data_IF_453411743618
#
_entry.id   IF_453411743618
#
_cell.length_a   1.000
_cell.length_b   1.000
_cell.length_c   1.000
_cell.angle_alpha   90.00
_cell.angle_beta   90.00
_cell.angle_gamma   90.00
#
_symmetry.space_group_name_H-M   'P 1'
#
loop_
_entity.id
_entity.type
_entity.pdbx_description
1 polymer ?
#
# COMPACT_ATOMS: atom_id res chain seq x y z
N UNK A 1 -12.91 -8.33 -6.53
CA UNK A 1 -11.93 -8.09 -5.58
C UNK A 1 -11.95 -6.57 -5.32
N UNK A 2 -10.86 -6.10 -6.46
CA UNK A 2 -11.03 -4.60 -6.60
C UNK A 2 -12.23 -3.79 -6.34
N UNK A 3 -13.40 -4.40 -6.54
CA UNK A 3 -14.94 -3.63 -6.71
C UNK A 3 -14.79 -3.08 -5.22
N UNK A 4 -14.56 -4.08 -4.38
CA UNK A 4 -14.79 -4.38 -2.86
C UNK A 4 -13.90 -3.63 -1.98
N UNK A 5 -12.56 -3.22 -2.53
CA UNK A 5 -11.43 -2.43 -2.14
C UNK A 5 -12.51 -1.14 -2.12
N UNK A 6 -13.04 -0.44 -3.60
CA UNK A 6 -13.32 0.82 -3.88
C UNK A 6 -14.60 1.12 -2.94
N UNK A 7 -15.81 -0.10 -2.90
CA UNK A 7 -16.66 0.23 -1.85
C UNK A 7 -16.51 0.24 -0.77
N UNK A 8 -15.30 -0.33 -0.61
CA UNK A 8 -15.00 0.45 1.49
C UNK A 8 -14.57 1.42 1.39
N UNK A 9 -13.88 2.09 0.49
CA UNK A 9 -13.16 3.23 0.72
C UNK A 9 -14.04 4.60 0.49
N UNK A 10 -15.27 4.29 0.07
CA UNK A 10 -16.18 5.51 -0.50
C UNK A 10 -17.34 5.11 0.68
N UNK A 11 -17.26 4.57 1.61
CA UNK A 11 -17.88 4.57 2.44
C UNK A 11 -17.21 5.68 3.79
N UNK A 12 -16.17 5.95 3.83
CA UNK A 12 -15.68 6.70 4.47
C UNK A 12 -15.29 6.04 5.93
N UNK A 13 -15.22 5.04 6.16
CA UNK A 13 -15.52 4.74 7.45
C UNK A 13 -13.99 4.00 7.47
N UNK A 14 -13.15 4.32 6.86
CA UNK A 14 -11.59 3.53 6.83
C UNK A 14 -10.74 4.87 6.73
N UNK A 15 -9.49 4.88 7.04
CA UNK A 15 -8.98 6.06 6.69
C UNK A 15 -7.76 5.12 6.07
N UNK A 16 -7.31 4.03 5.63
CA UNK A 16 -6.60 2.89 5.10
C UNK A 16 -6.99 1.82 4.84
N UNK A 17 -6.99 1.44 3.52
CA UNK A 17 -7.18 -0.07 2.91
C UNK A 17 -5.55 -0.67 2.87
N UNK A 18 -5.77 -1.66 3.62
CA UNK A 18 -4.89 -2.49 3.72
C UNK A 18 -4.20 -3.67 2.65
N UNK A 19 -3.64 -3.59 2.69
CA UNK A 19 -2.97 -4.96 1.56
C UNK A 19 -3.54 -5.06 0.31
N UNK A 20 -3.61 -3.79 -0.62
CA UNK A 20 -4.68 -3.77 -1.62
C UNK A 20 -4.82 -4.99 -2.88
N UNK A 21 -3.36 -5.70 -2.68
CA UNK A 21 -3.29 -6.29 -4.08
C UNK A 21 -3.37 -8.20 -3.62
N UNK A 22 -3.88 -8.50 -2.23
CA UNK A 22 -3.51 -9.61 -1.97
C UNK A 22 -4.03 -10.90 -1.82
N UNK A 23 -4.99 -10.71 -3.38
CA UNK A 23 -5.50 -11.38 -3.52
C UNK A 23 -4.54 -12.37 -4.45
N UNK A 24 -3.41 -12.05 -5.23
CA UNK A 24 -2.21 -12.35 -5.97
C UNK A 24 -1.54 -13.87 -5.22
N UNK A 25 -1.45 -14.16 -3.84
CA UNK A 25 -1.51 -14.91 -3.11
C UNK A 25 -2.74 -16.23 -3.13
N UNK A 26 -3.75 -15.88 -3.65
CA UNK A 26 -4.62 -17.03 -3.86
C UNK A 26 -4.57 -17.94 -5.10
N UNK A 27 -3.95 -17.59 -5.87
CA UNK A 27 -3.16 -18.30 -6.91
C UNK A 27 -1.97 -17.55 -7.46
N UNK A 28 -0.68 -17.72 -6.58
CA UNK A 28 0.33 -17.00 -6.90
C UNK A 28 1.22 -17.58 -8.85
N UNK A 29 0.29 -19.07 -9.09
CA UNK A 29 1.05 -19.47 -9.77
C UNK A 29 -0.32 -18.64 -11.69
N UNK A 30 -1.02 -18.21 -11.72
CA UNK A 30 -1.81 -17.68 -12.29
C UNK A 30 -2.11 -16.13 -12.21
N UNK A 31 -1.26 -15.29 -11.24
CA UNK A 31 -1.18 -14.45 -11.23
C UNK A 31 -0.46 -13.30 -12.17
N UNK A 32 -1.02 -12.62 -12.75
CA UNK A 32 -0.15 -11.83 -13.64
C UNK A 32 -1.20 -10.15 -13.28
N UNK A 33 -0.19 -9.28 -12.96
CA UNK A 33 -0.75 -7.86 -12.68
C UNK A 33 -1.36 -7.10 -14.14
N UNK A 34 -0.41 -7.68 -15.15
CA UNK A 34 -1.16 -6.89 -16.29
C UNK A 34 -2.43 -7.16 -16.86
N UNK A 35 -2.78 -8.46 -16.55
CA UNK A 35 -4.38 -9.07 -17.04
C UNK A 35 -5.52 -8.47 -16.15
N UNK A 36 -4.97 -8.22 -14.63
CA UNK A 36 -6.16 -7.21 -13.85
C UNK A 36 -5.72 -5.87 -13.92
N UNK A 37 -4.59 -5.29 -14.44
CA UNK A 37 -4.44 -3.96 -14.23
C UNK A 37 -5.74 -3.02 -14.67
N UNK A 38 -6.65 -3.26 -15.73
CA UNK A 38 -8.11 -2.49 -16.34
C UNK A 38 -8.68 -2.83 -14.80
N UNK A 39 -8.97 -3.58 -13.92
CA UNK A 39 -9.85 -3.89 -12.76
C UNK A 39 -9.02 -2.51 -11.36
N UNK A 40 -7.68 -2.75 -11.49
CA UNK A 40 -6.89 -1.79 -10.73
C UNK A 40 -6.85 -0.49 -11.08
N UNK A 41 -7.30 -0.31 -11.97
CA UNK A 41 -7.19 1.13 -12.89
C UNK A 41 -8.37 1.36 -12.04
N UNK A 42 -9.81 0.94 -12.82
CA UNK A 42 -10.72 1.37 -12.13
C UNK A 42 -11.22 1.63 -10.72
N UNK A 43 -10.75 0.28 -9.64
CA UNK A 43 -10.77 0.67 -8.34
C UNK A 43 -10.06 1.90 -8.19
N UNK A 44 -8.58 2.29 -8.18
CA UNK A 44 -7.85 3.34 -7.64
C UNK A 44 -8.81 5.20 -8.35
N UNK A 45 -9.31 4.97 -9.41
CA UNK A 45 -9.77 6.12 -9.67
C UNK A 45 -11.31 6.05 -8.59
N UNK A 46 -11.77 5.39 -8.54
CA UNK A 46 -12.59 5.94 -7.08
C UNK A 46 -12.19 6.27 -6.00
N UNK A 47 -11.08 5.14 -5.39
CA UNK A 47 -10.26 5.69 -4.24
C UNK A 47 -9.89 6.81 -3.94
N UNK A 48 -8.98 7.26 -5.31
CA UNK A 48 -8.61 8.85 -5.51
C UNK A 48 -9.63 10.00 -5.54
N UNK A 49 -11.09 9.47 -5.33
CA UNK A 49 -11.82 10.34 -5.40
C UNK A 49 -12.50 10.49 -4.07
N UNK A 50 -11.58 9.75 -3.05
CA UNK A 50 -12.24 9.77 -1.56
C UNK A 50 -10.85 10.20 -0.42
N UNK A 51 -10.72 10.60 0.82
CA UNK A 51 -9.72 10.46 1.61
C UNK A 51 -8.65 9.29 1.82
N UNK A 52 -9.43 8.47 1.35
CA UNK A 52 -8.78 7.16 1.64
C UNK A 52 -7.36 7.11 1.39
N UNK A 53 -5.97 6.43 2.20
CA UNK A 53 -5.08 6.18 1.80
C UNK A 53 -5.43 4.98 1.33
N UNK A 54 -3.71 3.98 1.03
CA UNK A 54 -3.74 2.80 0.74
C UNK A 54 -2.23 2.55 1.47
N UNK A 55 -2.32 1.07 1.61
CA UNK A 55 -1.26 0.59 2.64
C UNK A 55 -0.27 -0.17 1.36
N UNK A 56 1.42 0.00 1.71
CA UNK A 56 2.41 -0.41 1.29
C UNK A 56 2.73 -1.70 2.46
N UNK A 57 2.73 -3.53 2.31
CA UNK A 57 2.31 -4.01 3.33
C UNK A 57 3.93 -4.73 3.06
N UNK A 58 4.73 -4.62 3.99
CA UNK A 58 6.11 -5.80 3.81
C UNK A 58 5.78 -6.89 4.33
N UNK A 59 4.89 -7.69 4.96
CA UNK A 59 4.65 -9.20 5.32
C UNK A 59 4.40 -10.00 3.81
N UNK A 60 4.24 -8.80 2.56
CA UNK A 60 3.78 -9.89 1.67
C UNK A 60 5.20 -10.47 0.70
N UNK A 61 6.31 -9.75 0.93
CA UNK A 61 7.84 -11.02 1.04
C UNK A 61 7.64 -12.11 1.51
N UNK A 62 6.72 -12.23 2.47
CA UNK A 62 7.39 -13.56 3.14
C UNK A 62 5.84 -14.23 3.35
N UNK A 63 5.00 -13.73 1.69
CA UNK A 63 3.61 -14.61 1.50
C UNK A 63 4.14 -15.93 0.16
N UNK A 64 3.15 -16.16 -0.27
CA UNK A 64 2.97 -17.53 -1.51
C UNK A 64 3.93 -16.67 -2.41
N UNK A 65 3.32 -15.67 -2.84
CA UNK A 65 3.98 -14.61 -4.15
C UNK A 65 4.43 -13.98 -3.11
N UNK A 66 5.86 -13.76 -3.25
CA UNK A 66 6.98 -13.19 -2.03
C UNK A 66 7.34 -11.72 -2.95
N UNK A 67 6.08 -10.13 -2.90
CA UNK A 67 6.28 -8.96 -3.61
C UNK A 67 5.01 -8.33 -2.43
N UNK A 68 5.82 -7.52 -1.80
CA UNK A 68 5.25 -6.46 -1.19
C UNK A 68 3.71 -6.14 -1.60
N UNK A 69 2.77 -5.80 -1.11
CA UNK A 69 1.12 -5.34 -1.03
C UNK A 69 1.16 -3.66 -0.76
N UNK A 70 0.96 -2.97 -1.87
CA UNK A 70 0.58 -4.19 -4.00
C UNK A 70 2.26 -4.16 -4.20
N UNK A 71 2.06 -4.58 -5.05
CA UNK A 71 3.51 -4.37 -6.30
C UNK A 71 3.64 -3.51 -6.92
N UNK A 72 4.70 -3.28 -7.34
CA UNK A 72 5.57 -1.87 -7.96
C UNK A 72 4.73 -1.49 -9.10
N UNK A 73 3.63 -2.19 -9.84
CA UNK A 73 3.13 -1.78 -10.83
C UNK A 73 1.52 -0.65 -10.05
N UNK A 74 0.72 -1.44 -9.26
CA UNK A 74 0.13 -0.75 -8.87
C UNK A 74 0.54 0.43 -7.70
N UNK A 75 1.57 0.21 -7.19
CA UNK A 75 1.99 1.54 -6.56
C UNK A 75 1.99 2.88 -7.16
N UNK A 76 2.92 2.39 -8.28
CA UNK A 76 2.63 3.48 -9.35
C UNK A 76 1.53 4.36 -9.63
N UNK A 77 0.90 2.95 -10.13
CA UNK A 77 -0.76 3.60 -10.69
C UNK A 77 -1.41 4.53 -9.43
N UNK A 78 -0.72 3.91 -8.27
CA UNK A 78 -1.63 4.71 -6.90
C UNK A 78 -1.01 5.96 -6.98
N UNK A 79 0.55 6.45 -6.81
CA UNK A 79 1.03 7.52 -6.87
C UNK A 79 0.68 8.34 -8.43
N UNK A 80 0.43 8.09 -9.17
CA UNK A 80 -0.36 9.06 -10.50
C UNK A 80 -1.34 10.06 -10.24
N UNK A 81 -2.02 9.02 -9.61
CA UNK A 81 -3.55 9.55 -8.58
C UNK A 81 -3.49 10.23 -7.44
N UNK A 82 -2.40 10.41 -6.81
CA UNK A 82 -1.96 11.43 -5.83
C UNK A 82 -3.01 10.55 -4.50
N UNK A 83 -2.99 8.84 -4.77
CA UNK A 83 -3.10 8.35 -3.52
C UNK A 83 -2.42 8.13 -2.24
N UNK A 84 -3.00 8.95 -1.39
CA UNK A 84 -1.42 8.44 0.25
C UNK A 84 -1.57 7.22 0.08
N UNK A 85 0.18 7.30 0.40
CA UNK A 85 0.96 6.11 0.76
C UNK A 85 0.96 5.54 2.41
N UNK A 86 0.76 4.58 3.06
CA UNK A 86 1.05 4.19 4.34
C UNK A 86 1.55 3.12 4.33
N UNK A 87 2.50 2.69 5.65
CA UNK A 87 3.33 1.89 5.62
C UNK A 87 2.75 0.85 6.44
N UNK A 88 2.76 -0.40 5.98
CA UNK A 88 2.53 -1.84 7.45
C UNK A 88 3.28 -2.54 6.73
N UNK A 89 3.49 -3.45 8.23
CA UNK A 89 4.34 -4.68 8.59
C UNK A 89 2.64 -6.08 8.45
N UNK A 90 2.48 -5.52 8.62
CA UNK A 90 1.21 -6.89 8.80
C UNK A 90 1.65 -7.79 10.24
N UNK A 91 2.46 -7.58 11.35
CA UNK A 91 3.56 -8.10 12.00
C UNK A 91 2.21 -8.63 13.07
N UNK A 92 2.36 -10.26 12.86
CA UNK A 92 1.90 -11.31 14.09
C UNK A 92 3.21 -11.57 15.47
N UNK A 93 3.99 -11.29 15.18
CA UNK A 93 4.91 -11.60 15.83
C UNK A 93 5.70 -9.75 16.17
N UNK A 94 6.56 -9.89 17.52
CA UNK A 94 6.90 -8.36 18.15
C UNK A 94 8.31 -8.43 17.45
N UNK A 95 8.94 -9.47 17.17
CA UNK A 95 10.24 -9.66 15.91
C UNK A 95 9.78 -8.77 14.41
N UNK A 96 8.73 -8.95 14.36
CA UNK A 96 8.19 -8.33 12.52
C UNK A 96 7.60 -6.91 12.85
N UNK A 97 7.58 -6.28 13.98
CA UNK A 97 7.03 -4.91 14.41
C UNK A 97 8.41 -4.04 13.51
N UNK A 98 7.63 -3.29 11.93
CA UNK A 98 8.46 -2.27 11.52
C UNK A 98 9.52 -3.56 10.59
N UNK A 99 9.42 -4.70 10.25
CA UNK A 99 9.86 -5.61 9.02
C UNK A 99 10.42 -5.16 7.80
N UNK A 100 11.28 -4.41 7.22
CA UNK A 100 11.46 -4.69 5.74
C UNK A 100 10.91 -2.71 5.61
N UNK A 101 10.84 -2.04 6.49
CA UNK A 101 10.40 -0.58 6.11
C UNK A 101 11.63 0.23 5.46
N UNK A 102 12.96 -0.06 5.45
CA UNK A 102 13.57 0.68 4.76
C UNK A 102 13.59 -0.09 3.22
N UNK A 103 13.29 -1.33 2.89
CA UNK A 103 12.90 -1.87 1.46
C UNK A 103 11.46 -1.28 1.10
N UNK A 104 10.43 -0.62 1.70
CA UNK A 104 9.14 -0.08 1.66
C UNK A 104 9.98 1.43 1.22
N UNK A 105 10.44 2.49 1.96
CA UNK A 105 10.47 3.55 1.82
C UNK A 105 11.28 3.34 0.27
N UNK A 106 12.15 2.45 -0.25
CA UNK A 106 12.72 2.11 -1.43
C UNK A 106 11.74 2.04 -2.44
N UNK A 107 10.63 1.26 -2.07
CA UNK A 107 9.48 1.00 -3.25
C UNK A 107 8.61 2.31 -3.21
N UNK A 108 8.23 3.01 -2.32
CA UNK A 108 7.24 4.60 -2.03
C UNK A 108 8.04 5.20 -3.03
N UNK A 109 9.61 5.71 -2.63
CA UNK A 109 10.69 6.23 -3.54
C UNK A 109 10.43 6.50 -5.01
N UNK A 110 10.53 4.84 -5.62
CA UNK A 110 10.55 4.56 -6.87
C UNK A 110 9.70 4.91 -7.72
N UNK A 111 8.35 4.54 -6.51
CA UNK A 111 7.24 4.30 -7.11
C UNK A 111 6.53 6.55 -7.46
N UNK A 112 7.37 7.10 -7.02
CA UNK A 112 7.48 8.61 -7.33
C UNK A 112 6.88 9.35 -5.77
N UNK A 113 6.89 8.88 -4.80
CA UNK A 113 6.26 9.69 -3.88
C UNK A 113 7.26 9.90 -3.40
N UNK A 114 7.38 11.22 -2.36
CA UNK A 114 8.26 11.92 -1.77
C UNK A 114 7.49 12.02 -0.13
N UNK A 115 6.70 11.09 0.29
CA UNK A 115 6.41 11.26 1.43
C UNK A 115 5.61 9.88 2.22
N UNK A 116 5.63 9.34 3.01
CA UNK A 116 4.72 8.30 3.16
C UNK A 116 3.68 9.03 4.29
N UNK A 117 2.52 8.64 4.44
CA UNK A 117 1.06 8.93 5.44
C UNK A 117 1.10 8.00 7.36
N UNK A 118 0.72 8.58 7.81
CA UNK A 118 0.28 8.29 9.23
C UNK A 118 -0.90 9.20 9.29
N UNK A 119 -1.98 7.89 9.99
CA UNK A 119 -3.01 8.74 10.95
C UNK A 119 -3.34 9.19 12.41
N UNK A 120 -3.26 9.85 12.32
CA UNK A 120 -3.53 10.32 14.37
C UNK A 120 -4.75 10.76 14.78
N UNK A 121 -5.87 10.42 15.01
CA UNK A 121 -6.84 10.69 15.53
C UNK A 121 -8.36 11.03 14.13
N UNK A 122 -7.76 9.75 13.16
CA UNK A 122 -8.53 9.94 11.83
C UNK A 122 -8.19 11.41 10.85
N UNK A 123 -6.89 11.46 11.24
CA UNK A 123 -6.09 12.87 10.66
C UNK A 123 -5.12 12.16 9.90
N UNK A 124 -4.78 12.70 8.95
CA UNK A 124 -3.75 12.95 8.31
C UNK A 124 -2.76 13.17 8.22
N UNK A 125 -1.41 13.04 8.84
CA UNK A 125 -0.28 13.39 8.21
C UNK A 125 0.90 13.02 7.55
N UNK A 126 1.68 13.87 6.49
CA UNK A 126 2.50 13.30 5.39
C UNK A 126 3.80 13.29 6.19
N UNK A 127 4.55 12.42 6.15
CA UNK A 127 6.58 12.84 6.14
C UNK A 127 6.99 12.30 5.43
N UNK A 128 7.87 13.41 5.35
CA UNK A 128 8.64 13.33 4.45
C UNK A 128 9.73 11.98 3.83
N UNK A 129 10.29 11.15 3.22
CA UNK A 129 10.82 10.01 3.08
C UNK A 129 11.81 10.06 3.81
N UNK A 130 12.61 10.85 3.78
CA UNK A 130 14.17 11.55 4.27
C UNK A 130 13.70 11.12 6.01
N UNK A 131 12.24 11.91 6.10
CA UNK A 131 12.73 11.90 8.08
C UNK A 131 12.27 10.66 7.97
N UNK A 132 11.69 10.07 7.53
CA UNK A 132 10.62 8.54 7.74
C UNK A 132 12.09 7.70 7.87
N UNK A 133 13.17 7.75 7.24
CA UNK A 133 14.44 6.69 7.28
C UNK A 133 15.60 7.15 8.33
N UNK A 134 15.66 8.58 8.76
CA UNK A 134 16.13 9.16 9.95
C UNK A 134 15.62 8.55 10.94
N UNK A 135 13.88 7.96 11.17
CA UNK A 135 13.36 7.39 12.31
C UNK A 135 13.87 5.95 12.39
N UNK A 136 13.93 5.27 11.52
CA UNK A 136 13.86 3.77 11.64
C UNK A 136 15.52 3.63 11.86
N UNK A 137 16.40 4.41 11.61
CA UNK A 137 18.15 4.16 12.05
C UNK A 137 18.51 4.50 13.53
N UNK A 138 17.31 3.64 14.45
CA UNK A 138 17.97 4.03 15.93
C UNK A 138 18.13 2.54 16.13
#
# INVERSE_FOLDING_TARGET
YFEHLAMAAETGFFDTIAHPDLIKNSDPAGWDTGQVMGDIRRCLDRIAATDTAMEINTSGLNKRYPEMNPGPQMLAEMCERGIPVVMGADAHDPVRVAANYEDALDHISAAGYNHTSIFLDRQRRDIPIEQARGQLAI
#
